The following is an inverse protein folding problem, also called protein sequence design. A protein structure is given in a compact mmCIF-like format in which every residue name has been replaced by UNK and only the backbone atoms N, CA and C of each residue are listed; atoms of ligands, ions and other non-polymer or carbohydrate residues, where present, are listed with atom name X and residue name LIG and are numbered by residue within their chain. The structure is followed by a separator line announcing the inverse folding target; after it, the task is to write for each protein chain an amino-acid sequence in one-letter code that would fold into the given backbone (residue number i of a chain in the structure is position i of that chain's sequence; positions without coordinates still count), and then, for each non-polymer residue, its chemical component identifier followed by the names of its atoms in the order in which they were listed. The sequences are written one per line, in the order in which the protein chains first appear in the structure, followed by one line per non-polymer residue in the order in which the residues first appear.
data_IF_142324904103
#
_entry.id   IF_142324904103
#
_cell.length_a   1.000
_cell.length_b   1.000
_cell.length_c   1.000
_cell.angle_alpha   90.00
_cell.angle_beta   90.00
_cell.angle_gamma   90.00
#
_symmetry.space_group_name_H-M   'P 1'
#
loop_
_entity.id
_entity.type
_entity.pdbx_description
1 polymer ?
#
# COMPACT_ATOMS: atom_id res chain seq x y z
N UNK A 1 8.38 4.00 26.39
CA UNK A 1 6.88 3.03 26.55
C UNK A 1 6.47 2.79 25.37
N UNK A 2 5.85 2.02 25.00
CA UNK A 2 5.26 1.39 23.80
C UNK A 2 3.47 1.81 23.91
N UNK A 3 3.20 2.26 22.90
CA UNK A 3 1.33 2.92 22.19
C UNK A 3 1.08 1.92 22.22
N UNK A 4 0.55 1.26 23.09
CA UNK A 4 -0.92 0.46 23.27
C UNK A 4 -1.96 0.47 22.31
N UNK A 5 -2.02 2.09 21.59
CA UNK A 5 -3.22 2.27 21.16
C UNK A 5 -3.26 1.68 19.79
N UNK A 6 -1.98 1.53 19.29
CA UNK A 6 -2.26 0.25 17.80
C UNK A 6 -2.94 -0.87 17.66
N UNK A 7 -2.45 -1.71 18.89
CA UNK A 7 -3.17 -3.17 18.71
C UNK A 7 -4.31 -2.99 19.12
N UNK A 8 -4.98 -1.78 20.01
CA UNK A 8 -6.61 -1.67 20.00
C UNK A 8 -7.18 -1.32 18.97
N UNK A 9 -6.83 -0.54 18.04
CA UNK A 9 -6.91 -0.51 16.62
C UNK A 9 -7.05 -1.51 15.71
N UNK A 10 -6.13 -2.47 15.64
CA UNK A 10 -6.52 -3.20 14.88
C UNK A 10 -6.94 -5.05 15.28
N UNK A 11 -7.58 -4.60 16.59
CA UNK A 11 -8.39 -5.67 17.21
C UNK A 11 -10.11 -5.19 16.45
N UNK A 12 -10.54 -4.06 16.46
CA UNK A 12 -11.53 -3.74 15.94
C UNK A 12 -11.82 -3.78 14.71
N UNK A 13 -10.65 -3.29 14.05
CA UNK A 13 -11.05 -3.30 11.96
C UNK A 13 -10.95 -4.82 11.65
N UNK A 14 -9.99 -5.54 12.45
CA UNK A 14 -10.18 -7.34 12.49
C UNK A 14 -11.67 -8.07 12.51
N UNK A 15 -12.19 -7.16 13.71
CA UNK A 15 -13.45 -7.96 13.92
C UNK A 15 -14.42 -7.33 13.44
N UNK A 16 -14.14 -6.17 12.74
CA UNK A 16 -15.61 -5.46 11.66
C UNK A 16 -15.61 -6.39 10.21
N UNK A 17 -14.39 -6.24 10.03
CA UNK A 17 -13.82 -7.45 8.68
C UNK A 17 -14.54 -9.07 8.77
N UNK A 18 -14.51 -9.60 9.96
CA UNK A 18 -14.80 -10.95 10.22
C UNK A 18 -16.43 -10.61 10.24
N UNK A 19 -16.88 -9.61 10.41
CA UNK A 19 -18.55 -9.77 10.95
C UNK A 19 -18.81 -9.27 9.34
N UNK A 20 -18.29 -8.48 8.71
CA UNK A 20 -18.66 -8.34 7.53
C UNK A 20 -18.33 -9.39 6.33
N UNK A 21 -17.42 -10.45 6.32
CA UNK A 21 -17.22 -11.84 5.80
C UNK A 21 -18.24 -12.79 6.29
N UNK A 22 -18.64 -12.44 7.45
CA UNK A 22 -19.72 -13.96 8.08
C UNK A 22 -20.58 -13.18 7.44
N UNK A 23 -21.52 -12.16 7.28
CA UNK A 23 -22.70 -11.64 6.40
C UNK A 23 -22.48 -12.02 4.98
N UNK A 24 -21.52 -11.45 3.96
CA UNK A 24 -21.03 -12.41 2.93
C UNK A 24 -21.32 -14.08 2.76
N UNK A 25 -20.59 -14.66 3.67
CA UNK A 25 -21.06 -16.26 4.03
C UNK A 25 -22.95 -16.45 3.99
N UNK A 26 -23.38 -15.68 3.94
CA UNK A 26 -24.92 -16.33 4.04
C UNK A 26 -25.58 -15.83 2.59
N UNK A 27 -24.96 -15.54 1.86
CA UNK A 27 -25.92 -15.09 0.63
C UNK A 27 -25.51 -16.63 -0.66
N UNK A 28 -26.56 -16.77 -1.11
CA UNK A 28 -26.82 -18.28 -1.61
C UNK A 28 -26.20 -17.92 -2.95
N UNK A 29 -25.13 -17.88 -3.42
CA UNK A 29 -23.89 -17.41 -4.25
C UNK A 29 -22.79 -17.60 -4.08
N UNK A 30 -21.89 -18.47 -3.56
CA UNK A 30 -20.90 -18.81 -3.63
C UNK A 30 -20.24 -18.52 -4.99
N UNK A 31 -20.60 -18.47 -6.24
CA UNK A 31 -20.48 -18.11 -7.34
C UNK A 31 -20.12 -16.79 -7.39
N UNK A 32 -20.52 -15.73 -6.52
CA UNK A 32 -20.85 -14.30 -6.83
C UNK A 32 -19.48 -13.70 -6.48
N UNK A 33 -18.59 -14.73 -5.32
CA UNK A 33 -17.37 -13.72 -4.58
C UNK A 33 -16.42 -14.52 -4.92
N UNK A 34 -15.34 -14.16 -5.45
CA UNK A 34 -13.93 -14.79 -5.17
C UNK A 34 -13.22 -14.15 -4.51
N UNK A 35 -13.11 -15.11 -3.24
CA UNK A 35 -11.54 -14.61 -2.41
C UNK A 35 -10.24 -15.49 -2.73
N UNK A 36 -9.52 -14.30 -2.72
CA UNK A 36 -7.80 -15.02 -2.85
C UNK A 36 -7.18 -14.43 -1.61
N UNK A 37 -6.71 -15.11 -0.77
CA UNK A 37 -5.60 -14.71 0.25
C UNK A 37 -4.03 -15.86 0.27
N UNK A 38 -3.20 -14.73 0.27
CA UNK A 38 -1.69 -15.11 0.57
C UNK A 38 -1.01 -14.97 1.66
N UNK A 39 0.01 -15.30 2.42
CA UNK A 39 0.24 -15.12 3.66
C UNK A 39 2.16 -15.66 3.43
N UNK A 40 2.36 -15.51 4.00
CA UNK A 40 4.15 -15.10 3.58
C UNK A 40 4.68 -15.08 4.82
N UNK A 41 5.78 -15.70 5.26
CA UNK A 41 6.84 -15.28 6.35
C UNK A 41 7.78 -15.78 6.62
N UNK A 42 8.92 -15.12 6.73
CA UNK A 42 10.26 -15.17 6.11
C UNK A 42 11.35 -14.83 7.69
N UNK A 43 12.17 -15.57 7.62
CA UNK A 43 12.94 -15.07 8.75
C UNK A 43 14.50 -15.74 8.24
N UNK A 44 14.91 -14.60 8.28
CA UNK A 44 17.17 -14.59 8.17
C UNK A 44 17.73 -14.28 8.90
N UNK A 45 18.75 -14.29 8.97
CA UNK A 45 19.82 -14.29 10.17
C UNK A 45 21.15 -13.41 9.32
N UNK A 46 21.45 -12.35 9.29
CA UNK A 46 22.07 -11.51 8.59
C UNK A 46 23.10 -10.97 9.40
N UNK A 47 24.38 -11.50 9.25
CA UNK A 47 25.59 -11.16 10.00
C UNK A 47 26.13 -9.91 9.22
N UNK A 48 26.50 -8.44 9.89
CA UNK A 48 27.05 -7.04 8.71
C UNK A 48 27.87 -6.49 9.83
N UNK A 49 29.56 -7.30 8.64
CA UNK A 49 30.41 -6.60 9.41
C UNK A 49 30.57 -5.50 8.50
N UNK A 50 31.10 -4.08 9.21
CA UNK A 50 31.46 -2.94 8.08
C UNK A 50 32.62 -2.46 8.85
N UNK A 51 34.05 -2.31 8.17
CA UNK A 51 34.86 -1.05 9.00
C UNK A 51 34.62 -0.08 8.69
N UNK A 52 35.07 0.86 9.43
CA UNK A 52 34.73 2.45 9.17
C UNK A 52 35.92 3.36 9.60
N UNK A 53 36.00 4.37 9.28
CA UNK A 53 36.57 5.66 10.45
C UNK A 53 36.20 6.36 11.11
N UNK A 54 35.78 6.66 12.09
CA UNK A 54 34.97 7.78 12.95
C UNK A 54 36.20 8.67 13.08
N UNK A 55 35.66 10.01 13.11
CA UNK A 55 36.73 11.43 13.16
C UNK A 55 36.46 11.23 14.61
N UNK A 56 37.65 11.55 15.13
CA UNK A 56 37.70 12.30 16.59
C UNK A 56 38.39 13.43 16.69
N UNK A 57 38.06 14.39 17.77
CA UNK A 57 38.45 15.51 18.16
C UNK A 57 39.44 15.64 19.05
N UNK A 58 40.60 15.50 19.01
CA UNK A 58 41.31 15.36 20.89
C UNK A 58 41.36 16.71 21.26
N UNK A 59 41.18 17.07 22.52
CA UNK A 59 40.59 17.78 22.83
C UNK A 59 41.78 18.86 23.35
N UNK A 60 42.97 18.70 22.63
CA UNK A 60 44.61 19.69 23.41
C UNK A 60 44.62 19.89 21.82
N UNK A 61 44.28 19.74 20.65
CA UNK A 61 44.54 20.01 18.88
C UNK A 61 43.80 20.57 18.01
N UNK A 62 42.45 20.05 18.12
CA UNK A 62 41.90 20.33 17.65
C UNK A 62 41.64 19.44 15.94
N UNK A 63 42.69 19.03 16.00
CA UNK A 63 43.40 18.50 14.68
C UNK A 63 42.32 17.07 14.37
N UNK A 64 41.65 16.77 13.55
CA UNK A 64 40.97 15.99 13.42
C UNK A 64 41.70 14.26 13.19
N UNK A 65 41.27 13.63 13.91
CA UNK A 65 42.17 12.18 14.16
C UNK A 65 41.38 10.98 13.34
N UNK A 66 40.92 10.26 12.20
CA UNK A 66 40.18 8.97 11.89
C UNK A 66 40.81 8.20 13.04
N UNK A 67 39.68 7.74 13.63
CA UNK A 67 39.73 6.36 14.61
C UNK A 67 39.32 5.13 13.86
N UNK A 68 40.08 4.18 13.48
CA UNK A 68 39.27 3.13 12.94
C UNK A 68 38.28 2.37 14.08
N UNK A 69 36.75 1.97 13.07
CA UNK A 69 36.30 1.25 13.86
C UNK A 69 35.69 0.15 13.32
N UNK A 70 34.96 -0.76 13.66
CA UNK A 70 34.40 -1.74 13.44
C UNK A 70 32.67 -2.24 13.54
N UNK A 71 32.13 -2.25 12.66
CA UNK A 71 30.73 -2.65 13.03
C UNK A 71 30.36 -3.64 12.64
N UNK A 72 30.23 -4.92 13.93
CA UNK A 72 29.90 -5.76 13.76
C UNK A 72 28.88 -6.48 14.46
N UNK A 73 27.57 -6.75 13.79
CA UNK A 73 26.53 -7.38 14.20
C UNK A 73 25.79 -8.38 13.60
N UNK A 74 25.17 -9.22 14.30
CA UNK A 74 24.07 -10.07 13.42
C UNK A 74 22.81 -9.75 14.20
N UNK A 75 22.28 -10.05 12.89
CA UNK A 75 20.41 -9.44 12.97
C UNK A 75 19.40 -10.47 13.31
N UNK A 76 18.21 -10.73 13.43
CA UNK A 76 17.48 -11.77 13.08
C UNK A 76 16.42 -10.97 12.40
N UNK A 77 15.80 -11.19 11.24
CA UNK A 77 14.98 -10.37 10.56
C UNK A 77 13.39 -11.26 10.35
N UNK A 78 12.61 -10.71 10.52
CA UNK A 78 11.05 -11.27 10.15
C UNK A 78 10.36 -10.03 9.25
N UNK A 79 9.54 -11.03 7.85
CA UNK A 79 9.16 -10.29 7.35
C UNK A 79 8.23 -10.77 7.16
N UNK A 80 6.77 -10.36 7.30
CA UNK A 80 5.25 -10.86 6.87
C UNK A 80 4.90 -10.06 6.10
N UNK A 81 4.23 -10.55 4.78
CA UNK A 81 3.62 -10.42 3.43
C UNK A 81 2.06 -10.66 3.72
N UNK A 82 1.33 -10.10 3.47
CA UNK A 82 0.06 -10.86 3.01
C UNK A 82 -1.06 -9.77 2.09
N UNK A 83 -1.49 -10.69 1.49
CA UNK A 83 -2.18 -10.04 0.21
C UNK A 83 -3.69 -10.81 0.38
N UNK A 84 -4.80 -9.78 0.22
CA UNK A 84 -6.14 -10.29 0.32
C UNK A 84 -7.20 -9.67 -0.92
N UNK A 85 -7.59 -10.68 -1.19
CA UNK A 85 -8.37 -9.78 -2.39
C UNK A 85 -9.57 -10.35 -2.34
N UNK A 86 -10.46 -9.56 -2.83
CA UNK A 86 -12.58 -10.26 -2.87
C UNK A 86 -12.64 -9.10 -4.32
N UNK A 87 -13.29 -10.38 -5.28
CA UNK A 87 -13.57 -10.14 -6.50
C UNK A 87 -15.30 -10.43 -6.34
N UNK A 88 -16.06 -9.53 -6.17
CA UNK A 88 -17.42 -9.89 -6.81
C UNK A 88 -18.00 -8.99 -7.17
N UNK A 89 -19.65 -9.49 -7.66
CA UNK A 89 -20.42 -8.88 -8.31
C UNK A 89 -21.72 -8.92 -7.44
N UNK A 90 -22.19 -7.50 -7.13
CA UNK A 90 -23.38 -7.61 -5.81
C UNK A 90 -24.94 -7.70 -6.46
N UNK A 91 -24.69 -7.25 -7.80
CA UNK A 91 -25.56 -7.35 -8.69
C UNK A 91 -25.52 -7.47 -10.20
N UNK A 92 -25.92 -8.46 -11.56
CA UNK A 92 -25.94 -8.28 -13.00
C UNK A 92 -25.05 -6.66 -13.07
N UNK A 93 -25.16 -5.87 -12.54
CA UNK A 93 -25.00 -4.31 -13.27
C UNK A 93 -23.88 -3.90 -12.16
N UNK A 94 -23.55 -4.31 -10.72
CA UNK A 94 -23.04 -3.73 -9.76
C UNK A 94 -21.62 -4.69 -9.75
N UNK A 95 -20.49 -3.95 -9.26
CA UNK A 95 -19.21 -4.96 -8.90
C UNK A 95 -18.44 -4.19 -7.38
N UNK A 96 -18.17 -5.24 -6.86
CA UNK A 96 -17.38 -4.68 -5.79
C UNK A 96 -15.87 -5.38 -5.68
N UNK A 97 -15.03 -4.76 -5.67
CA UNK A 97 -13.70 -5.57 -5.15
C UNK A 97 -12.92 -4.51 -4.06
N UNK A 98 -12.05 -5.71 -3.44
CA UNK A 98 -11.45 -5.05 -2.29
C UNK A 98 -9.85 -5.57 -2.42
N UNK A 99 -9.15 -4.99 -2.67
CA UNK A 99 -7.80 -5.74 -2.37
C UNK A 99 -6.96 -4.85 -1.26
N UNK A 100 -6.28 -5.58 -0.48
CA UNK A 100 -5.32 -5.52 0.84
C UNK A 100 -4.45 -5.70 0.87
N UNK A 101 -2.99 -5.08 1.01
CA UNK A 101 -1.90 -5.68 0.74
C UNK A 101 -1.15 -5.18 1.88
N UNK A 102 -0.53 -5.85 2.94
CA UNK A 102 0.37 -5.36 4.35
C UNK A 102 1.94 -6.11 4.01
N UNK A 103 2.98 -5.60 4.09
CA UNK A 103 4.08 -5.61 4.18
C UNK A 103 4.86 -5.18 5.51
N UNK A 104 5.04 -6.04 6.29
CA UNK A 104 5.84 -5.79 7.42
C UNK A 104 6.84 -6.84 7.89
N UNK A 105 7.99 -5.73 8.00
CA UNK A 105 9.12 -6.19 8.45
C UNK A 105 10.00 -5.87 9.71
N UNK A 106 10.73 -6.48 10.18
CA UNK A 106 11.61 -6.35 11.61
C UNK A 106 12.57 -6.86 11.69
N UNK A 107 13.47 -6.38 12.80
CA UNK A 107 14.77 -6.71 13.18
C UNK A 107 14.86 -6.66 14.69
N UNK A 108 15.54 -7.53 14.71
CA UNK A 108 16.29 -7.88 16.32
C UNK A 108 17.86 -8.18 16.31
N UNK A 109 18.48 -7.19 17.43
CA UNK A 109 17.92 -5.92 17.50
C UNK A 109 17.64 -5.03 16.66
N UNK A 110 17.06 -3.81 16.98
CA UNK A 110 16.99 -2.75 15.74
C UNK A 110 18.42 -2.13 16.24
N UNK A 111 18.48 -1.41 15.17
CA UNK A 111 19.87 -0.37 15.30
C UNK A 111 19.83 0.42 14.52
N UNK A 112 19.40 1.67 15.17
CA UNK A 112 19.12 3.22 13.81
C UNK A 112 20.08 3.77 13.50
N UNK A 113 21.59 3.15 14.16
CA UNK A 113 22.68 3.76 14.08
C UNK A 113 22.68 3.14 12.39
N UNK A 114 22.72 1.48 11.99
CA UNK A 114 22.27 1.10 11.37
C UNK A 114 22.33 2.25 9.70
N UNK A 115 21.68 3.28 9.57
CA UNK A 115 21.55 4.18 8.62
C UNK A 115 22.56 4.86 7.92
N UNK A 116 23.37 5.46 9.18
CA UNK A 116 24.76 6.08 8.39
C UNK A 116 25.71 4.79 8.12
N UNK A 117 25.74 3.71 8.13
CA UNK A 117 26.13 2.75 7.89
C UNK A 117 25.75 1.62 6.34
N UNK A 118 25.03 2.42 6.01
CA UNK A 118 23.60 1.92 5.02
C UNK A 118 23.47 0.46 5.09
N UNK A 119 23.12 -0.29 5.76
CA UNK A 119 22.63 -1.38 6.21
C UNK A 119 21.49 -1.42 6.36
N UNK A 120 20.63 -0.44 6.65
CA UNK A 120 18.96 -0.59 6.79
C UNK A 120 18.26 -1.45 7.25
N UNK A 121 18.64 -1.85 9.19
CA UNK A 121 18.27 -2.92 9.65
C UNK A 121 16.86 -2.61 10.67
N UNK A 122 16.01 -1.69 10.11
CA UNK A 122 14.89 -1.45 11.10
C UNK A 122 13.55 -1.77 10.60
N UNK A 123 12.57 -1.50 11.68
CA UNK A 123 11.46 -1.85 11.40
C UNK A 123 10.72 -1.07 10.44
N UNK A 124 9.93 -1.51 9.32
CA UNK A 124 9.04 -0.88 8.56
C UNK A 124 7.82 -1.72 8.35
N UNK A 125 7.02 -0.85 7.75
CA UNK A 125 5.43 -1.33 7.51
C UNK A 125 5.10 -0.63 6.51
N UNK A 126 4.74 -1.14 5.48
CA UNK A 126 3.76 -0.64 4.25
C UNK A 126 2.40 -1.30 4.13
N UNK A 127 1.10 -0.36 4.26
CA UNK A 127 -0.25 -1.25 3.92
C UNK A 127 -0.74 -0.34 3.24
N UNK A 128 -1.55 -1.14 1.94
CA UNK A 128 -1.91 -0.60 1.11
C UNK A 128 -3.75 -1.22 1.29
N UNK A 129 -4.56 -0.75 0.87
CA UNK A 129 -6.09 -0.80 0.75
C UNK A 129 -6.79 -0.03 -0.48
N UNK A 130 -7.13 -0.63 -1.06
CA UNK A 130 -7.66 -0.52 -2.26
C UNK A 130 -9.38 -1.12 -2.20
N UNK A 131 -10.49 -0.74 -2.64
CA UNK A 131 -11.58 -0.21 -2.76
C UNK A 131 -12.28 0.15 -4.21
N UNK A 132 -12.82 -0.70 -4.83
CA UNK A 132 -13.35 -0.49 -6.15
C UNK A 132 -14.65 -0.63 -5.84
N UNK A 133 -15.64 -0.18 -6.25
CA UNK A 133 -17.36 0.25 -6.89
C UNK A 133 -17.47 0.63 -8.06
N UNK A 134 -17.99 -0.23 -8.84
CA UNK A 134 -18.44 0.06 -10.18
C UNK A 134 -20.00 -0.14 -10.25
N UNK A 135 -20.50 0.04 -11.39
CA UNK A 135 -22.06 0.18 -11.60
C UNK A 135 -22.06 0.90 -13.32
N UNK A 136 -22.95 -0.41 -13.49
CA UNK A 136 -23.71 -0.18 -15.46
C UNK A 136 -24.92 0.67 -15.88
N UNK A 137 -24.88 1.33 -16.34
CA UNK A 137 -26.39 2.49 -15.99
C UNK A 137 -26.28 1.69 -17.88
N UNK A 138 -27.17 0.65 -17.77
CA UNK A 138 -27.23 0.15 -19.49
C UNK A 138 -26.06 -0.32 -19.50
N UNK A 139 -26.40 -0.56 -21.40
CA UNK A 139 -25.41 -1.04 -22.06
C UNK A 139 -23.85 -0.32 -22.99
N UNK A 140 -24.41 1.14 -22.39
CA UNK A 140 -23.04 1.84 -22.99
C UNK A 140 -22.67 2.69 -21.92
N UNK A 141 -22.79 2.63 -20.20
CA UNK A 141 -22.60 3.55 -19.30
C UNK A 141 -22.19 3.29 -18.09
N UNK A 142 -20.88 3.53 -17.97
CA UNK A 142 -20.48 2.40 -16.55
C UNK A 142 -19.52 4.11 -15.73
N UNK A 143 -20.19 3.75 -14.31
CA UNK A 143 -19.65 4.50 -13.16
C UNK A 143 -18.60 3.54 -12.46
N UNK A 144 -17.48 4.33 -12.18
CA UNK A 144 -16.59 3.70 -11.01
C UNK A 144 -16.11 4.08 -10.25
N UNK A 145 -15.99 4.20 -8.47
CA UNK A 145 -15.43 5.03 -7.68
C UNK A 145 -14.66 3.65 -7.35
N UNK A 146 -12.96 3.94 -7.08
CA UNK A 146 -12.01 3.69 -6.53
C UNK A 146 -11.60 4.99 -4.78
N UNK A 147 -11.33 3.91 -4.16
CA UNK A 147 -10.89 4.38 -2.97
C UNK A 147 -9.73 3.99 -2.27
N UNK A 148 -8.65 4.27 -2.27
CA UNK A 148 -7.24 3.81 -2.02
C UNK A 148 -6.62 4.39 -0.53
N UNK A 149 -6.08 3.53 0.49
CA UNK A 149 -5.60 4.55 1.70
C UNK A 149 -4.41 3.38 1.77
N UNK A 150 -3.26 4.08 1.65
CA UNK A 150 -1.88 4.24 2.32
C UNK A 150 -1.46 4.14 3.58
N UNK A 151 -0.83 3.61 4.13
CA UNK A 151 -0.09 3.64 5.20
C UNK A 151 1.85 3.36 5.65
N UNK A 152 2.35 4.22 5.12
CA UNK A 152 3.95 3.68 4.99
C UNK A 152 4.33 4.35 6.03
N UNK A 153 5.17 3.61 7.53
CA UNK A 153 6.03 3.54 8.10
C UNK A 153 7.49 3.32 7.92
N UNK A 154 8.47 4.04 8.70
CA UNK A 154 9.87 4.08 8.68
C UNK A 154 9.87 5.04 9.88
N UNK A 155 10.21 3.71 11.07
CA UNK A 155 10.57 4.73 12.40
C UNK A 155 11.93 5.73 12.35
N UNK A 156 12.96 5.46 11.19
CA UNK A 156 14.33 6.12 11.42
C UNK A 156 14.04 7.49 10.93
N UNK A 157 13.62 7.36 9.66
CA UNK A 157 13.15 8.84 8.45
C UNK A 157 11.99 9.21 8.74
N UNK A 158 11.43 9.55 9.64
CA UNK A 158 9.90 10.16 10.33
C UNK A 158 9.68 11.00 9.64
N UNK A 159 10.36 11.80 7.95
CA UNK A 159 10.32 12.24 6.65
C UNK A 159 9.24 11.69 6.65
N UNK A 160 9.23 10.13 5.82
CA UNK A 160 8.66 9.79 5.19
C UNK A 160 7.56 8.47 5.22
N UNK A 161 7.33 8.98 6.79
CA UNK A 161 6.01 8.50 7.49
C UNK A 161 4.60 9.36 7.22
N UNK A 162 3.88 8.46 6.34
CA UNK A 162 2.40 8.61 5.81
C UNK A 162 1.92 8.22 6.09
N UNK A 163 0.10 8.82 5.70
CA UNK A 163 -1.15 8.04 5.35
C UNK A 163 -1.79 9.11 4.48
N UNK A 164 -1.76 8.45 3.34
CA UNK A 164 -2.67 8.93 2.15
C UNK A 164 -4.23 8.42 1.97
N UNK A 165 -4.93 9.24 1.80
CA UNK A 165 -6.35 8.85 1.10
C UNK A 165 -6.41 9.09 0.16
N UNK A 166 -6.90 8.43 -1.39
CA UNK A 166 -7.27 8.70 -2.72
C UNK A 166 -8.54 8.03 -2.92
N UNK A 167 -9.54 9.19 -3.36
CA UNK A 167 -10.96 9.12 -3.87
C UNK A 167 -10.81 9.12 -5.06
N UNK A 168 -11.02 8.41 -6.43
CA UNK A 168 -11.27 8.64 -7.57
C UNK A 168 -12.57 8.63 -7.98
N UNK A 169 -13.66 8.73 -8.91
CA UNK A 169 -14.67 8.80 -9.43
C UNK A 169 -14.29 8.57 -11.29
N UNK A 170 -14.66 7.95 -12.04
CA UNK A 170 -15.14 7.65 -13.35
C UNK A 170 -16.15 7.36 -14.32
N UNK A 171 -16.52 8.00 -14.99
CA UNK A 171 -17.44 7.90 -15.59
C UNK A 171 -17.09 7.81 -17.28
N UNK A 172 -18.07 6.96 -17.97
CA UNK A 172 -17.77 6.34 -19.65
C UNK A 172 -18.84 6.26 -19.95
N UNK A 173 -19.21 6.53 -20.98
CA UNK A 173 -20.10 6.88 -21.73
C UNK A 173 -20.09 6.30 -23.41
N UNK A 174 -20.82 5.03 -24.20
CA UNK A 174 -20.55 5.41 -25.11
C UNK A 174 -21.61 5.47 -26.00
N UNK A 175 -20.86 6.28 -27.02
CA UNK A 175 -21.74 7.32 -27.76
C UNK A 175 -21.94 6.34 -29.40
N UNK A 176 -21.09 5.91 -29.67
CA UNK A 176 -21.11 4.78 -30.63
C UNK A 176 -20.09 3.67 -30.64
N UNK A 177 -20.20 2.87 -31.73
CA UNK A 177 -18.72 1.65 -31.82
C UNK A 177 -17.36 2.33 -31.94
N UNK A 178 -17.28 3.95 -32.22
CA UNK A 178 -16.13 4.74 -32.66
C UNK A 178 -15.91 5.90 -31.67
N UNK A 179 -16.69 5.92 -30.71
CA UNK A 179 -16.84 7.28 -29.80
C UNK A 179 -16.82 6.94 -28.62
N UNK A 180 -15.91 7.04 -27.35
CA UNK A 180 -16.51 7.05 -26.20
C UNK A 180 -15.76 8.84 -25.30
N UNK A 181 -17.10 8.88 -24.51
CA UNK A 181 -16.45 9.98 -23.79
C UNK A 181 -16.47 9.48 -22.20
N UNK A 182 -15.39 9.79 -21.69
CA UNK A 182 -14.96 9.76 -20.35
C UNK A 182 -14.69 11.18 -19.67
N UNK A 183 -15.18 10.87 -18.41
CA UNK A 183 -14.77 11.96 -16.91
C UNK A 183 -14.04 10.76 -15.91
N UNK A 184 -13.29 11.68 -15.68
CA UNK A 184 -12.43 11.33 -14.35
C UNK A 184 -11.86 12.15 -13.60
N UNK A 185 -12.22 12.39 -12.30
CA UNK A 185 -11.89 12.93 -11.10
C UNK A 185 -11.07 12.49 -9.75
N UNK A 186 -10.08 13.24 -9.45
CA UNK A 186 -9.50 12.37 -8.38
C UNK A 186 -9.48 13.39 -7.14
N UNK A 187 -9.37 13.08 -5.63
CA UNK A 187 -8.47 13.35 -4.65
C UNK A 187 -7.66 12.93 -4.05
N UNK A 188 -6.14 13.35 -3.44
CA UNK A 188 -5.40 12.77 -2.95
C UNK A 188 -5.29 13.71 -1.95
N UNK A 189 -5.27 13.18 -0.11
CA UNK A 189 -4.97 13.59 0.60
C UNK A 189 -3.58 13.06 1.36
N UNK A 190 -2.53 13.43 2.10
CA UNK A 190 -1.29 12.71 2.39
C UNK A 190 -0.92 13.62 3.49
N UNK A 191 -0.91 12.70 4.73
CA UNK A 191 -0.74 13.44 5.88
C UNK A 191 0.55 13.15 6.52
N UNK A 192 1.55 13.96 7.04
CA UNK A 192 2.55 13.49 7.13
C UNK A 192 2.71 13.35 9.03
N UNK A 193 2.91 12.55 9.59
CA UNK A 193 2.11 12.78 11.31
C UNK A 193 3.57 13.21 12.34
N UNK A 194 4.76 13.73 11.44
CA UNK A 194 5.52 14.52 12.01
C UNK A 194 6.03 15.88 11.42
N UNK A 195 5.73 15.79 10.37
CA UNK A 195 5.64 17.20 9.55
C UNK A 195 4.75 17.42 8.47
N UNK A 196 4.00 18.61 9.14
CA UNK A 196 2.73 18.86 8.55
C UNK A 196 2.46 19.95 7.61
N UNK A 197 4.04 20.48 7.52
CA UNK A 197 4.58 21.46 6.61
C UNK A 197 4.39 20.65 4.86
N UNK A 198 4.75 19.01 5.16
CA UNK A 198 4.86 18.56 4.25
C UNK A 198 3.17 17.51 3.70
N UNK A 199 2.62 17.90 4.18
CA UNK A 199 1.14 17.57 4.01
C UNK A 199 0.82 17.96 2.55
N UNK A 200 0.00 17.18 1.56
CA UNK A 200 -0.15 17.27 0.59
C UNK A 200 -1.54 16.92 0.50
N UNK A 201 -2.57 17.69 -0.36
CA UNK A 201 -3.77 17.45 -1.05
C UNK A 201 -3.72 17.99 -2.91
N UNK A 202 -4.34 17.02 -3.59
CA UNK A 202 -4.01 17.30 -5.03
C UNK A 202 -5.34 17.53 -5.53
N UNK A 203 -6.22 17.66 -5.94
CA UNK A 203 -7.89 17.43 -6.64
C UNK A 203 -6.88 17.65 -8.35
N UNK A 204 -7.31 16.00 -9.00
CA UNK A 204 -7.78 16.49 -10.38
C UNK A 204 -8.20 15.74 -11.21
N UNK A 205 -8.63 16.40 -12.36
CA UNK A 205 -9.78 15.98 -13.36
C UNK A 205 -9.56 16.14 -14.65
N UNK A 206 -9.84 14.98 -15.62
CA UNK A 206 -9.54 14.83 -16.57
C UNK A 206 -11.23 14.51 -17.34
N UNK A 207 -10.85 15.37 -18.57
CA UNK A 207 -11.96 14.92 -19.93
C UNK A 207 -11.28 14.15 -20.98
N UNK A 208 -11.47 12.80 -21.36
CA UNK A 208 -11.32 12.52 -22.20
C UNK A 208 -12.48 12.30 -23.58
N UNK A 209 -12.51 12.65 -24.54
CA UNK A 209 -13.14 11.94 -26.17
C UNK A 209 -12.17 11.27 -26.90
N UNK A 210 -12.12 10.01 -26.86
CA UNK A 210 -11.13 9.22 -27.70
C UNK A 210 -12.07 8.35 -28.55
N UNK A 211 -11.81 7.92 -29.94
CA UNK A 211 -11.67 7.15 -30.83
C UNK A 211 -11.45 5.58 -29.98
N UNK A 212 -12.86 4.95 -30.21
CA UNK A 212 -13.10 3.88 -29.07
C UNK A 212 -11.61 2.58 -29.44
N UNK A 213 -10.98 2.48 -28.45
CA UNK A 213 -10.14 1.54 -28.39
C UNK A 213 -11.29 0.33 -27.24
N UNK A 214 -11.09 -0.87 -27.98
CA UNK A 214 -12.38 -1.97 -27.30
C UNK A 214 -11.83 -1.98 -25.77
N UNK A 215 -13.47 -1.93 -25.59
CA UNK A 215 -13.63 -2.15 -23.60
C UNK A 215 -12.78 -3.15 -23.08
N UNK A 216 -11.75 -3.83 -23.64
CA UNK A 216 -10.60 -4.51 -22.64
C UNK A 216 -9.32 -3.54 -22.24
N UNK A 217 -9.21 -2.39 -22.65
CA UNK A 217 -8.33 -1.37 -22.42
C UNK A 217 -8.77 -0.43 -21.24
N UNK A 218 -9.90 -0.60 -21.03
CA UNK A 218 -10.66 0.84 -20.12
C UNK A 218 -11.06 0.17 -18.72
N UNK A 219 -11.69 -0.97 -18.46
CA UNK A 219 -10.93 -1.77 -16.95
C UNK A 219 -9.57 -1.85 -16.86
N UNK A 220 -8.93 -1.02 -16.12
CA UNK A 220 -7.70 -1.48 -15.67
C UNK A 220 -8.02 -2.27 -14.38
N UNK A 221 -8.63 -3.67 -14.13
CA UNK A 221 -8.19 -4.40 -13.16
C UNK A 221 -6.41 -4.13 -12.87
N UNK A 222 -6.49 -4.04 -11.29
CA UNK A 222 -5.49 -4.85 -10.67
C UNK A 222 -4.51 -5.87 -11.80
N UNK A 223 -3.57 -4.98 -12.36
CA UNK A 223 -2.51 -5.55 -13.12
C UNK A 223 -2.41 -6.98 -14.31
N UNK A 224 -2.69 -7.23 -15.04
CA UNK A 224 -2.72 -8.44 -15.82
C UNK A 224 -1.09 -9.10 -15.44
N UNK A 225 -0.42 -8.89 -15.04
CA UNK A 225 0.51 -9.77 -14.29
C UNK A 225 0.38 -10.24 -13.34
N UNK A 226 -0.71 -10.20 -12.48
CA UNK A 226 -1.65 -10.70 -11.14
C UNK A 226 -2.02 -11.76 -11.46
N UNK A 227 -2.69 -12.36 -12.76
CA UNK A 227 -3.77 -12.85 -13.08
C UNK A 227 -3.43 -14.10 -13.78
N UNK A 228 -2.00 -14.70 -14.03
CA UNK A 228 -1.54 -15.69 -14.21
C UNK A 228 -2.25 -16.75 -15.51
N UNK A 229 -2.44 -15.67 -16.66
CA UNK A 229 -2.81 -16.10 -17.62
C UNK A 229 -1.54 -16.50 -18.65
N UNK A 230 -1.47 -17.81 -18.70
CA UNK A 230 -0.40 -18.04 -19.94
C UNK A 230 -0.36 -17.38 -21.07
N UNK A 231 0.50 -16.60 -21.64
CA UNK A 231 0.73 -16.21 -22.97
C UNK A 231 1.27 -17.33 -23.95
#
# INVERSE_FOLDING_TARGET
MPNFSILKRWKIISSQIFLFLAFLSQADGADKFKFSGKYDTRSTVDDTRKDYAEVSYPDLTFVPVPVPKAYDKTFTSTINDLTLTLKGDLSPNQILDFNETLHYQTYRPEDYNAYSLDTYKYKYLDHLFDLTYGITFGKNDMFQLDYINNIYQVPIDNTLNYTSNKGKGKFNHKINKYSALAFEGGYEERKYPNYESYDYKETSFILDFSTFIPEKLRYRPVSSSSRGEKT
#
